data_IF_588080730120
#
_entry.id   IF_588080730120
#
_cell.length_a   1.000
_cell.length_b   1.000
_cell.length_c   1.000
_cell.angle_alpha   90.00
_cell.angle_beta   90.00
_cell.angle_gamma   90.00
#
_symmetry.space_group_name_H-M   'P 1'
#
loop_
_entity.id
_entity.type
_entity.pdbx_description
1 polymer ?
#
# COMPACT_ATOMS: atom_id res chain seq x y z
N UNK A 1 -1.25 -1.35 28.83
CA UNK A 1 0.20 -1.61 29.44
C UNK A 1 0.13 -0.98 30.44
N UNK A 2 0.14 -1.75 31.35
CA UNK A 2 0.88 -1.55 32.88
C UNK A 2 2.10 -1.00 32.79
N UNK A 3 2.47 -0.21 33.74
CA UNK A 3 3.29 0.25 33.60
C UNK A 3 4.34 -0.52 34.51
N UNK A 4 6.01 -1.28 34.46
CA UNK A 4 6.46 -2.53 34.74
C UNK A 4 6.57 -2.04 36.43
N UNK A 5 6.61 -2.79 37.15
CA UNK A 5 6.42 -3.14 38.38
C UNK A 5 7.92 -2.44 39.26
N UNK A 6 7.85 -1.12 39.64
CA UNK A 6 9.01 -0.73 40.07
C UNK A 6 9.95 0.77 39.32
N UNK A 7 9.06 0.55 37.80
CA UNK A 7 9.05 1.90 37.11
C UNK A 7 8.30 3.45 37.40
N UNK A 8 9.46 4.50 37.95
CA UNK A 8 8.29 5.81 37.73
C UNK A 8 7.72 6.33 36.93
N UNK A 9 6.57 5.95 37.23
CA UNK A 9 5.44 6.44 36.36
C UNK A 9 5.54 7.77 35.21
N UNK A 10 6.32 8.98 35.87
CA UNK A 10 6.63 9.73 35.79
C UNK A 10 7.95 9.80 34.27
N UNK A 11 9.23 8.93 34.70
CA UNK A 11 10.06 8.98 33.24
C UNK A 11 9.28 7.29 32.18
N UNK A 12 8.70 6.92 32.82
CA UNK A 12 7.56 6.11 31.73
C UNK A 12 7.18 7.04 31.08
N UNK A 13 6.18 8.10 31.27
CA UNK A 13 5.05 8.76 30.41
C UNK A 13 6.07 9.75 29.73
N UNK A 14 6.94 10.27 30.22
CA UNK A 14 8.10 10.85 29.68
C UNK A 14 8.71 9.81 28.04
N UNK A 15 8.56 9.00 28.19
CA UNK A 15 9.43 7.94 27.40
C UNK A 15 8.21 8.13 25.95
N UNK A 16 6.57 7.49 26.39
CA UNK A 16 6.10 7.21 25.69
C UNK A 16 5.45 7.92 24.80
N UNK A 17 5.66 9.47 25.37
CA UNK A 17 5.14 10.43 24.42
C UNK A 17 6.27 10.96 23.17
N UNK A 18 7.22 10.66 23.16
CA UNK A 18 8.21 10.41 22.45
C UNK A 18 8.19 9.44 20.96
N UNK A 19 7.69 8.21 21.40
CA UNK A 19 7.18 7.49 20.18
C UNK A 19 5.30 7.71 19.31
N UNK A 20 4.58 7.69 20.89
CA UNK A 20 2.81 8.43 20.33
C UNK A 20 2.54 9.27 20.13
N UNK A 21 1.50 9.70 19.39
CA UNK A 21 0.65 10.98 19.13
C UNK A 21 -0.80 10.47 19.53
N UNK A 22 -1.97 11.41 20.11
CA UNK A 22 -2.37 11.53 19.91
C UNK A 22 -3.56 12.74 19.29
N UNK A 23 -4.57 12.18 18.48
CA UNK A 23 -5.15 13.43 17.41
C UNK A 23 -6.49 12.97 17.73
N UNK A 24 -7.30 13.70 18.25
CA UNK A 24 -8.71 14.00 18.44
C UNK A 24 -9.24 14.38 17.02
N UNK A 25 -10.41 14.20 16.13
CA UNK A 25 -11.21 14.79 15.35
C UNK A 25 -12.45 14.27 14.96
N UNK A 26 -13.51 15.01 14.80
CA UNK A 26 -14.88 14.53 14.69
C UNK A 26 -15.00 13.10 13.53
N UNK A 27 -15.76 12.44 13.65
CA UNK A 27 -15.80 11.48 12.70
C UNK A 27 -16.44 11.40 11.59
N UNK A 28 -16.31 11.96 10.91
CA UNK A 28 -16.56 12.30 9.10
C UNK A 28 -17.05 11.28 7.80
N UNK A 29 -16.65 9.80 8.95
CA UNK A 29 -17.40 8.57 8.04
C UNK A 29 -18.85 8.36 7.81
N UNK A 30 -19.30 8.77 7.15
CA UNK A 30 -20.37 8.62 6.76
C UNK A 30 -20.09 7.27 6.03
N UNK A 31 -20.36 6.13 6.82
CA UNK A 31 -20.62 4.86 6.83
C UNK A 31 -21.80 4.35 6.21
N UNK A 32 -22.19 4.45 5.09
CA UNK A 32 -23.78 4.44 4.43
C UNK A 32 -24.19 2.93 5.77
N UNK A 33 -25.35 3.39 5.86
CA UNK A 33 -25.84 1.98 6.98
C UNK A 33 -26.36 0.92 6.02
N UNK A 34 -26.34 -0.24 6.42
CA UNK A 34 -26.75 -1.49 5.42
C UNK A 34 -28.50 -1.39 5.82
N UNK A 35 -28.88 -1.19 4.73
CA UNK A 35 -30.67 -0.94 4.28
C UNK A 35 -30.90 -2.05 5.28
N UNK A 36 -31.19 -1.81 6.61
CA UNK A 36 -32.11 -2.81 7.90
C UNK A 36 -32.74 -1.81 9.30
N UNK A 37 -32.52 -0.83 9.43
CA UNK A 37 -33.14 0.05 10.90
C UNK A 37 -33.88 1.09 10.09
N UNK A 38 -35.28 0.23 10.67
CA UNK A 38 -36.39 1.11 10.27
C UNK A 38 -36.67 2.14 11.68
N UNK A 39 -36.14 1.41 13.29
CA UNK A 39 -36.63 2.36 14.14
C UNK A 39 -35.64 3.14 15.03
N UNK A 40 -34.42 3.83 14.52
CA UNK A 40 -33.77 4.58 14.93
C UNK A 40 -33.55 6.10 14.41
N UNK A 41 -34.62 6.76 15.01
CA UNK A 41 -35.15 8.11 15.33
C UNK A 41 -34.62 9.11 16.23
N UNK A 42 -33.03 8.70 16.03
CA UNK A 42 -31.95 9.37 16.75
C UNK A 42 -30.96 10.45 16.27
N UNK A 43 -30.78 11.28 16.17
CA UNK A 43 -30.17 12.63 15.71
C UNK A 43 -28.87 11.94 16.54
N UNK A 44 -27.98 11.40 15.01
CA UNK A 44 -26.73 11.09 15.69
C UNK A 44 -25.65 12.44 15.36
N UNK A 45 -25.83 12.47 17.00
CA UNK A 45 -23.90 13.76 17.20
C UNK A 45 -23.78 12.75 16.57
N UNK A 46 -22.40 13.32 15.83
CA UNK A 46 -21.38 13.15 15.23
C UNK A 46 -20.16 13.00 16.77
N UNK A 47 -20.10 10.96 16.87
CA UNK A 47 -18.68 10.68 17.40
C UNK A 47 -17.46 11.71 16.96
N UNK A 48 -16.53 11.67 17.94
CA UNK A 48 -15.05 12.12 18.09
C UNK A 48 -14.45 10.54 17.75
N UNK A 49 -13.61 10.57 16.92
CA UNK A 49 -12.46 9.77 16.54
C UNK A 49 -11.15 10.02 17.15
N UNK A 50 -10.73 9.18 18.56
CA UNK A 50 -9.52 9.38 18.91
C UNK A 50 -8.65 8.92 17.96
N UNK A 51 -7.23 8.98 17.87
CA UNK A 51 -5.91 8.42 16.80
C UNK A 51 -5.04 8.32 17.90
N UNK A 52 -4.68 7.10 18.32
CA UNK A 52 -3.04 6.88 19.15
C UNK A 52 -2.36 6.09 18.59
N UNK A 53 -1.15 7.13 17.95
CA UNK A 53 -0.04 6.46 16.45
C UNK A 53 0.79 6.17 17.16
N UNK A 54 1.59 5.03 16.56
CA UNK A 54 2.85 5.26 17.07
C UNK A 54 3.81 5.35 15.90
N UNK A 55 4.89 6.41 16.02
CA UNK A 55 5.46 6.73 15.11
C UNK A 55 6.43 6.41 14.78
N UNK A 56 7.46 4.94 16.18
CA UNK A 56 8.75 4.28 15.66
C UNK A 56 7.97 3.25 16.06
N UNK A 57 8.60 1.77 15.19
CA UNK A 57 8.10 0.48 15.42
C UNK A 57 9.84 -0.16 16.06
N UNK A 58 10.39 1.01 16.17
CA UNK A 58 11.64 0.39 17.21
C UNK A 58 11.27 0.58 18.49
N UNK A 59 10.30 1.21 19.42
CA UNK A 59 9.28 1.24 20.37
C UNK A 59 9.53 -0.43 20.64
N UNK A 60 8.47 -1.22 20.11
CA UNK A 60 7.93 -2.19 20.15
C UNK A 60 9.06 -3.31 19.82
N UNK A 61 9.45 -3.06 19.03
CA UNK A 61 10.96 -3.54 19.05
C UNK A 61 12.10 -3.83 20.12
N UNK A 62 12.32 -2.74 20.98
CA UNK A 62 12.98 -2.42 22.15
C UNK A 62 11.99 -3.37 23.33
N UNK A 63 10.95 -3.22 23.39
CA UNK A 63 9.86 -4.24 24.07
C UNK A 63 9.91 -5.68 24.39
N UNK A 64 10.22 -6.01 22.89
CA UNK A 64 9.97 -7.25 22.44
C UNK A 64 11.28 -7.79 23.28
N UNK A 65 12.42 -7.22 23.18
CA UNK A 65 13.82 -7.08 23.90
C UNK A 65 13.58 -7.40 25.27
N UNK A 66 13.14 -6.42 25.98
CA UNK A 66 12.99 -6.15 27.51
C UNK A 66 12.32 -7.25 28.11
N UNK A 67 11.00 -8.13 27.23
CA UNK A 67 10.70 -9.23 27.70
C UNK A 67 11.41 -10.54 27.49
N UNK A 68 12.69 -10.35 27.08
CA UNK A 68 13.59 -12.09 26.94
C UNK A 68 13.55 -12.31 25.92
N UNK A 69 13.17 -12.05 25.14
CA UNK A 69 12.95 -12.74 23.31
C UNK A 69 14.28 -12.78 23.36
N UNK A 70 14.70 -14.56 23.17
CA UNK A 70 15.76 -14.94 22.93
C UNK A 70 16.59 -14.75 21.44
N UNK A 71 15.43 -14.74 20.44
CA UNK A 71 15.96 -14.71 19.17
C UNK A 71 14.71 -13.98 18.09
N UNK A 72 15.75 -12.99 17.29
CA UNK A 72 14.54 -12.88 16.43
C UNK A 72 15.13 -12.57 15.05
N UNK A 73 14.91 -13.79 14.19
CA UNK A 73 15.05 -14.47 12.85
C UNK A 73 13.78 -13.68 11.85
N UNK A 74 14.31 -12.42 11.01
CA UNK A 74 13.95 -12.23 10.02
C UNK A 74 14.14 -12.47 8.91
N UNK A 75 13.23 -12.90 7.71
CA UNK A 75 13.72 -13.07 6.74
C UNK A 75 12.57 -12.75 5.87
N UNK A 76 12.78 -12.40 4.75
CA UNK A 76 12.02 -11.64 3.21
C UNK A 76 13.22 -11.90 2.14
N UNK A 77 12.43 -11.83 0.99
CA UNK A 77 12.96 -11.91 -0.39
C UNK A 77 12.76 -10.59 -1.29
N UNK A 78 12.23 -9.19 0.17
CA UNK A 78 12.52 -8.08 -1.06
C UNK A 78 12.89 -6.97 0.03
N UNK A 79 13.73 -7.36 0.97
CA UNK A 79 14.04 -6.65 2.37
C UNK A 79 15.45 -6.02 1.57
N UNK A 80 15.32 -4.91 0.90
CA UNK A 80 16.05 -3.89 0.55
C UNK A 80 16.01 -2.39 0.49
N UNK A 81 16.54 -1.32 0.83
CA UNK A 81 17.95 -2.21 1.44
C UNK A 81 18.08 -2.11 2.95
N UNK A 82 19.18 -3.26 3.74
CA UNK A 82 18.62 -3.34 4.61
C UNK A 82 19.43 -2.67 5.89
N UNK A 83 19.96 -1.40 5.54
CA UNK A 83 20.56 -0.24 6.43
C UNK A 83 19.56 0.27 7.15
N UNK A 84 18.13 1.04 5.76
CA UNK A 84 17.46 1.73 6.34
C UNK A 84 16.23 0.81 7.11
N UNK A 85 16.21 -0.23 7.04
CA UNK A 85 15.35 -1.37 7.54
C UNK A 85 15.70 -1.60 8.80
N UNK A 86 17.00 -1.95 9.12
CA UNK A 86 17.40 -2.34 10.51
C UNK A 86 17.32 -0.52 11.65
N UNK A 87 17.81 0.20 10.77
CA UNK A 87 17.34 2.03 11.40
C UNK A 87 16.41 1.98 11.82
N UNK A 88 15.11 1.70 11.38
CA UNK A 88 14.29 1.93 11.47
C UNK A 88 13.71 0.60 13.34
N UNK A 89 14.21 -0.42 12.78
CA UNK A 89 13.96 -1.65 14.24
C UNK A 89 14.35 -0.98 15.40
N UNK A 90 15.71 0.04 15.29
CA UNK A 90 16.47 0.57 16.51
C UNK A 90 16.59 -0.50 17.22
N UNK A 91 16.70 -1.99 16.83
CA UNK A 91 17.44 -2.80 17.75
C UNK A 91 18.62 -3.61 16.69
N UNK A 92 19.74 -3.81 17.83
CA UNK A 92 20.70 -4.97 16.93
C UNK A 92 20.35 -6.20 15.91
N UNK A 93 21.24 -5.95 14.93
CA UNK A 93 20.90 -6.99 13.74
C UNK A 93 22.86 -7.64 13.51
N UNK A 94 23.21 -8.22 14.32
CA UNK A 94 24.46 -8.21 14.50
C UNK A 94 25.00 -9.73 13.42
N UNK A 95 23.69 -10.36 13.36
CA UNK A 95 23.85 -11.43 11.53
C UNK A 95 22.70 -10.87 10.67
N UNK A 96 23.61 -10.42 9.73
CA UNK A 96 22.80 -9.72 8.43
C UNK A 96 23.16 -10.49 7.12
N UNK A 97 22.32 -10.78 6.61
CA UNK A 97 22.77 -11.77 4.69
C UNK A 97 22.06 -10.88 3.68
N UNK A 98 22.54 -10.45 3.06
CA UNK A 98 22.19 -10.52 1.57
C UNK A 98 22.47 -11.25 0.49
N UNK A 99 21.22 -12.13 -0.29
CA UNK A 99 22.15 -13.42 -0.94
C UNK A 99 22.30 -12.55 -2.83
N UNK A 100 22.74 -12.68 -3.34
CA UNK A 100 22.78 -12.35 -4.62
C UNK A 100 21.35 -12.80 -5.47
N UNK A 101 21.32 -12.38 -6.04
CA UNK A 101 20.05 -12.71 -7.50
C UNK A 101 19.50 -14.27 -7.38
N UNK A 102 18.95 -15.48 -7.51
CA UNK A 102 18.87 -16.86 -7.72
C UNK A 102 19.11 -17.34 -8.90
N UNK A 103 18.94 -16.57 -10.04
CA UNK A 103 18.14 -16.42 -11.60
C UNK A 103 19.40 -15.24 -12.01
N UNK A 104 19.82 -15.86 -13.35
CA UNK A 104 20.32 -15.45 -14.38
C UNK A 104 19.91 -14.00 -14.86
N UNK A 105 20.77 -13.02 -15.24
CA UNK A 105 19.78 -11.99 -16.08
C UNK A 105 19.21 -12.31 -17.70
N UNK A 106 19.01 -13.17 -17.91
CA UNK A 106 18.61 -13.25 -18.78
C UNK A 106 17.20 -13.92 -18.98
N UNK A 107 17.06 -14.52 -17.17
CA UNK A 107 15.47 -15.26 -17.06
C UNK A 107 14.54 -14.11 -16.28
N UNK A 108 15.32 -12.96 -16.31
CA UNK A 108 14.24 -11.63 -15.77
C UNK A 108 15.08 -10.22 -16.54
N UNK A 109 13.69 -9.72 -17.23
CA UNK A 109 14.55 -8.44 -17.21
C UNK A 109 13.37 -7.50 -16.59
N UNK A 110 13.86 -6.21 -16.29
CA UNK A 110 13.67 -5.10 -15.59
C UNK A 110 13.91 -3.59 -16.27
N UNK A 111 13.24 -2.64 -16.84
CA UNK A 111 12.85 -1.40 -17.34
C UNK A 111 12.22 -0.93 -16.92
N UNK A 112 12.39 0.63 -16.87
CA UNK A 112 11.48 1.59 -16.93
C UNK A 112 10.89 2.33 -18.13
N UNK A 113 9.48 2.18 -18.61
CA UNK A 113 9.49 2.94 -19.79
C UNK A 113 9.01 4.36 -19.54
N UNK A 114 9.54 5.52 -19.75
CA UNK A 114 9.41 6.96 -18.97
C UNK A 114 8.51 7.41 -20.35
N UNK A 115 8.34 6.79 -21.40
CA UNK A 115 7.25 7.30 -22.55
C UNK A 115 6.53 6.18 -22.89
N UNK A 116 5.24 6.66 -23.73
CA UNK A 116 4.27 5.99 -24.02
C UNK A 116 4.59 5.93 -25.85
N UNK A 117 3.81 5.39 -26.28
CA UNK A 117 4.24 5.30 -28.35
C UNK A 117 3.65 6.40 -28.93
N UNK A 118 3.03 6.91 -28.05
CA UNK A 118 2.67 8.51 -28.84
C UNK A 118 4.07 9.65 -28.21
N UNK A 119 5.05 8.71 -27.36
CA UNK A 119 6.00 9.90 -26.88
C UNK A 119 5.72 11.09 -25.67
N UNK A 120 4.09 10.91 -25.07
CA UNK A 120 3.85 11.27 -24.07
C UNK A 120 4.60 10.62 -22.74
N UNK A 121 5.30 11.87 -21.50
CA UNK A 121 5.52 11.52 -20.48
C UNK A 121 4.77 10.11 -19.71
N UNK A 122 4.86 8.96 -19.20
CA UNK A 122 4.06 8.25 -18.36
C UNK A 122 4.71 8.61 -16.81
N UNK A 123 4.14 9.51 -16.09
CA UNK A 123 4.05 10.02 -14.63
C UNK A 123 2.67 9.91 -14.34
N UNK A 124 3.17 9.58 -13.01
CA UNK A 124 1.40 8.98 -12.26
C UNK A 124 1.51 9.94 -11.35
N UNK A 125 2.79 11.32 -11.37
CA UNK A 125 2.38 12.31 -10.14
C UNK A 125 1.19 13.23 -9.51
N UNK A 126 0.60 13.45 -8.91
CA UNK A 126 -0.49 14.21 -8.27
C UNK A 126 -1.49 15.20 -9.42
N UNK A 127 -0.36 16.16 -9.87
CA UNK A 127 -0.76 17.07 -10.97
C UNK A 127 -1.19 16.63 -12.43
N UNK A 128 -0.26 14.97 -12.86
CA UNK A 128 -0.43 14.55 -14.18
C UNK A 128 -1.16 13.44 -13.90
N UNK A 129 -1.71 12.51 -13.21
CA UNK A 129 -2.11 10.80 -13.36
C UNK A 129 -3.43 10.82 -13.91
N UNK A 130 -4.35 12.35 -13.98
CA UNK A 130 -5.59 12.22 -14.59
C UNK A 130 -5.79 13.37 -15.76
N UNK A 131 -4.64 13.54 -16.14
CA UNK A 131 -4.66 13.85 -17.37
C UNK A 131 -4.89 12.69 -18.42
N UNK A 132 -5.50 13.49 -19.64
CA UNK A 132 -6.14 13.05 -20.51
C UNK A 132 -4.79 12.03 -21.53
N UNK A 133 -4.07 13.32 -21.77
CA UNK A 133 -2.64 12.41 -22.49
C UNK A 133 -1.97 11.54 -21.70
N UNK A 134 -2.07 11.30 -20.21
CA UNK A 134 -1.17 10.60 -19.17
C UNK A 134 -2.41 9.33 -19.26
N UNK A 135 -3.40 9.15 -19.39
CA UNK A 135 -4.42 8.17 -19.00
C UNK A 135 -4.61 7.15 -20.75
N UNK A 136 -4.36 8.12 -21.50
CA UNK A 136 -4.09 7.83 -23.49
C UNK A 136 -3.21 6.84 -23.40
N UNK A 137 -2.02 7.61 -23.40
CA UNK A 137 -0.84 7.10 -23.19
C UNK A 137 -0.22 5.47 -22.21
N UNK A 138 -0.72 5.41 -21.27
CA UNK A 138 -0.73 4.57 -20.49
C UNK A 138 -1.64 3.64 -21.23
N UNK A 139 -2.98 3.37 -21.22
CA UNK A 139 -3.68 2.92 -22.00
C UNK A 139 -3.36 2.21 -23.20
N UNK A 140 -1.96 2.68 -24.02
CA UNK A 140 -1.88 2.50 -25.46
C UNK A 140 -0.60 1.82 -25.27
N UNK A 141 0.16 1.96 -24.28
CA UNK A 141 1.74 1.78 -23.74
C UNK A 141 1.01 0.21 -23.25
N UNK A 142 0.12 -0.19 -22.18
CA UNK A 142 -0.31 -1.64 -21.78
C UNK A 142 -1.12 -2.28 -23.01
N UNK A 143 -1.89 -1.84 -24.12
CA UNK A 143 -2.42 -2.45 -25.02
C UNK A 143 -0.84 -3.23 -25.99
N UNK A 144 -0.02 -2.22 -26.12
CA UNK A 144 1.37 -2.77 -26.73
C UNK A 144 2.11 -3.80 -25.82
N UNK A 145 2.24 -3.77 -24.77
CA UNK A 145 2.70 -4.65 -24.15
C UNK A 145 1.73 -6.10 -24.14
N UNK A 146 0.75 -5.97 -24.04
CA UNK A 146 -0.48 -7.01 -24.12
C UNK A 146 -0.38 -8.03 -25.08
N UNK A 147 0.03 -7.29 -26.51
CA UNK A 147 0.37 -8.06 -27.74
C UNK A 147 1.59 -9.04 -27.54
N UNK A 148 2.86 -8.59 -27.16
CA UNK A 148 3.75 -9.14 -27.30
C UNK A 148 4.42 -10.13 -26.16
N UNK A 149 3.44 -9.49 -24.84
CA UNK A 149 3.93 -11.01 -24.03
C UNK A 149 2.78 -11.96 -24.01
N UNK A 150 3.36 -13.08 -24.04
CA UNK A 150 2.54 -14.42 -23.49
C UNK A 150 1.75 -14.63 -22.62
N UNK A 151 0.69 -15.21 -22.78
CA UNK A 151 -0.31 -15.98 -21.53
C UNK A 151 -1.03 -14.36 -21.18
N UNK A 152 -0.55 -13.79 -20.10
CA UNK A 152 -0.84 -12.82 -18.75
C UNK A 152 -0.37 -12.07 -18.44
N UNK A 153 -0.74 -10.54 -18.28
CA UNK A 153 -0.24 -9.20 -17.94
C UNK A 153 -0.69 -9.27 -16.05
N UNK A 154 -0.11 -8.62 -14.82
CA UNK A 154 -0.48 -8.32 -14.00
C UNK A 154 0.06 -7.15 -13.83
N UNK A 155 -1.09 -6.35 -13.79
CA UNK A 155 -0.68 -4.76 -13.62
C UNK A 155 -1.05 -3.80 -12.26
N UNK A 156 -0.23 -3.79 -12.02
CA UNK A 156 -0.28 -2.85 -10.61
C UNK A 156 -0.55 -1.47 -10.53
N UNK A 157 -1.78 -0.73 -9.86
CA UNK A 157 -1.65 1.18 -9.95
C UNK A 157 -1.38 1.34 -8.22
N UNK A 158 -1.05 2.44 -8.55
CA UNK A 158 -0.82 3.18 -6.75
C UNK A 158 -2.04 2.89 -6.02
N UNK A 159 -3.40 3.23 -6.12
CA UNK A 159 -4.44 3.26 -5.96
C UNK A 159 -6.11 2.72 -6.51
N UNK A 160 -7.08 2.55 -5.71
CA UNK A 160 -8.14 2.41 -6.60
C UNK A 160 -8.64 3.32 -7.00
N UNK A 161 -8.80 4.38 -6.51
CA UNK A 161 -8.98 5.97 -7.54
C UNK A 161 -8.34 5.84 -8.82
N UNK A 162 -6.97 5.64 -9.02
CA UNK A 162 -6.07 5.72 -9.94
C UNK A 162 -6.52 4.37 -10.80
N UNK A 163 -6.98 3.12 -10.64
CA UNK A 163 -7.00 2.16 -11.09
C UNK A 163 -8.73 2.28 -12.16
N UNK A 164 -9.44 2.52 -11.41
CA UNK A 164 -11.30 3.33 -11.69
C UNK A 164 -11.06 4.27 -12.57
N UNK A 165 -9.95 5.43 -12.30
CA UNK A 165 -10.43 6.47 -13.39
C UNK A 165 -9.27 6.28 -14.47
N UNK A 166 -8.40 4.99 -14.39
CA UNK A 166 -7.78 5.12 -16.10
C UNK A 166 -9.02 4.00 -16.59
N UNK A 167 -9.31 3.05 -15.70
CA UNK A 167 -10.63 2.04 -16.59
C UNK A 167 -11.88 3.02 -16.97
N UNK A 168 -12.68 3.40 -16.82
CA UNK A 168 -12.95 4.25 -16.89
C UNK A 168 -13.06 5.11 -18.20
N UNK A 169 -11.65 5.86 -18.65
CA UNK A 169 -11.15 6.61 -19.67
C UNK A 169 -11.08 5.73 -20.77
N UNK A 170 -10.55 4.26 -20.14
CA UNK A 170 -10.03 3.46 -21.39
C UNK A 170 -11.18 3.16 -21.96
N UNK A 171 -12.27 2.78 -21.02
CA UNK A 171 -13.92 2.43 -21.56
C UNK A 171 -14.62 3.41 -22.40
N UNK A 172 -14.10 4.59 -21.95
CA UNK A 172 -15.14 5.82 -22.72
C UNK A 172 -14.39 5.86 -24.39
N UNK A 173 -13.24 5.85 -24.22
CA UNK A 173 -12.26 5.97 -25.67
C UNK A 173 -12.15 4.36 -26.55
N UNK A 174 -12.69 3.61 -25.87
CA UNK A 174 -12.64 1.96 -26.70
C UNK A 174 -11.39 1.43 -26.37
N UNK A 175 -10.44 1.77 -25.02
CA UNK A 175 -8.83 1.45 -25.41
C UNK A 175 -8.93 0.08 -24.72
N UNK A 176 -10.27 0.02 -24.23
CA UNK A 176 -10.18 -1.68 -22.97
C UNK A 176 -11.01 -2.55 -23.92
N UNK A 177 -11.44 -1.89 -24.38
CA UNK A 177 -11.92 -3.45 -25.94
C UNK A 177 -10.83 -4.02 -26.52
N UNK A 178 -9.88 -2.88 -27.40
CA UNK A 178 -8.52 -3.07 -27.51
C UNK A 178 -7.57 -3.86 -27.44
N UNK A 179 -7.94 -3.88 -25.63
CA UNK A 179 -6.96 -4.71 -24.64
C UNK A 179 -7.66 -6.26 -24.69
N UNK A 180 -8.91 -5.79 -24.36
CA UNK A 180 -9.37 -7.29 -23.88
C UNK A 180 -9.94 -8.33 -25.30
N UNK A 181 -9.89 -7.58 -26.50
CA UNK A 181 -9.85 -8.77 -27.86
C UNK A 181 -8.49 -9.59 -28.08
N UNK A 182 -7.17 -8.76 -27.41
CA UNK A 182 -5.89 -9.09 -27.02
C UNK A 182 -5.76 -10.17 -25.97
N UNK A 183 -6.17 -9.60 -24.99
CA UNK A 183 -5.91 -10.62 -23.74
C UNK A 183 -7.21 -9.90 -22.73
N UNK A 184 -8.12 -11.07 -21.84
CA UNK A 184 -9.08 -10.39 -21.36
C UNK A 184 -8.76 -9.95 -19.87
N UNK A 185 -9.33 -8.86 -19.86
CA UNK A 185 -9.45 -7.82 -18.67
C UNK A 185 -9.72 -8.06 -17.58
N UNK A 186 -9.30 -8.27 -16.32
CA UNK A 186 -10.17 -8.78 -15.20
C UNK A 186 -9.49 -7.53 -14.03
N UNK A 187 -10.41 -7.53 -13.50
CA UNK A 187 -10.19 -5.64 -12.04
C UNK A 187 -10.33 -6.31 -10.88
N UNK A 188 -9.17 -5.92 -10.15
CA UNK A 188 -9.43 -6.65 -8.91
C UNK A 188 -10.77 -6.25 -8.09
N UNK A 189 -11.64 -6.62 -7.50
CA UNK A 189 -12.95 -5.67 -6.98
C UNK A 189 -12.32 -5.67 -5.15
N UNK A 190 -13.19 -4.33 -4.76
CA UNK A 190 -13.06 -3.75 -3.90
C UNK A 190 -13.42 -4.21 -2.30
N UNK A 191 -14.49 -5.36 -2.32
CA UNK A 191 -15.14 -6.23 -1.59
C UNK A 191 -14.12 -7.49 -0.93
N UNK A 192 -14.24 -7.92 -0.28
CA UNK A 192 -13.51 -9.19 0.49
C UNK A 192 -14.30 -10.59 0.20
N UNK A 193 -15.78 -10.11 -0.04
CA UNK A 193 -16.80 -11.13 -0.07
C UNK A 193 -16.57 -11.14 -1.89
N UNK A 194 -15.89 -10.83 -2.91
CA UNK A 194 -16.27 -10.91 -4.33
C UNK A 194 -15.49 -11.82 -5.36
N UNK A 195 -14.62 -12.28 -4.20
CA UNK A 195 -13.96 -13.43 -4.75
C UNK A 195 -14.46 -14.77 -4.31
N UNK A 196 -15.86 -15.33 -5.34
CA UNK A 196 -16.31 -15.96 -5.36
C UNK A 196 -16.01 -17.37 -6.59
N UNK A 197 -15.33 -18.29 -6.86
CA UNK A 197 -15.40 -18.97 -7.89
C UNK A 197 -16.14 -19.66 -8.33
#
# INVERSE_FOLDING_TARGET
MEPPEGANVSSFNQNISKYYKVHIHPDTNQRKKPRGDVWSNSKKQGGKVLSYWCFSPGYTMHDLVRQGVRCVILTSGTLCPLSSFTMEMQIPFPVSLENPHVIDKHQIWVGIVPRGPDGSQLSSSYDRRFSEEYLSSLGKTIGNIARVVPHGLLVFFPSYPVLDKSIEFWKERGLSAKIDDVKPMFVEPRGKGSFTE
#
